data_IF_222605471752
#
_entry.id   IF_222605471752
#
_cell.length_a   1.000
_cell.length_b   1.000
_cell.length_c   1.000
_cell.angle_alpha   90.00
_cell.angle_beta   90.00
_cell.angle_gamma   90.00
#
_symmetry.space_group_name_H-M   'P 1'
#
loop_
_entity.id
_entity.type
_entity.pdbx_description
1 polymer ?
#
# COMPACT_ATOMS: atom_id res chain seq x y z
N UNK A 1 10.07 24.69 -11.80
CA UNK A 1 10.22 23.10 -12.79
C UNK A 1 11.59 23.34 -12.17
N UNK A 2 12.81 23.80 -12.68
CA UNK A 2 14.37 23.14 -12.34
C UNK A 2 14.96 23.32 -10.33
N UNK A 3 14.07 24.05 -10.05
CA UNK A 3 14.40 24.31 -8.58
C UNK A 3 13.30 23.40 -7.75
N UNK A 4 12.69 22.71 -7.91
CA UNK A 4 11.82 21.79 -7.30
C UNK A 4 12.51 20.46 -7.98
N UNK A 5 12.63 20.19 -8.95
CA UNK A 5 13.79 19.00 -9.08
C UNK A 5 14.96 18.95 -8.59
N UNK A 6 15.88 20.43 -8.26
CA UNK A 6 17.26 20.62 -7.60
C UNK A 6 16.52 20.16 -5.60
N UNK A 7 16.04 20.21 -5.41
CA UNK A 7 15.53 19.98 -4.14
C UNK A 7 15.12 18.67 -4.08
N UNK A 8 14.06 18.14 -4.92
CA UNK A 8 14.27 16.66 -5.04
C UNK A 8 15.27 16.08 -5.46
N UNK A 9 16.28 16.16 -6.26
CA UNK A 9 17.35 15.91 -5.84
C UNK A 9 18.16 15.45 -5.03
N UNK A 10 18.36 16.80 -4.46
CA UNK A 10 19.30 16.93 -3.15
C UNK A 10 18.38 16.23 -2.35
N UNK A 11 16.98 16.15 -1.81
CA UNK A 11 16.53 15.13 -0.72
C UNK A 11 17.06 14.10 -1.47
N UNK A 12 16.96 13.71 -2.40
CA UNK A 12 17.23 12.46 -2.33
C UNK A 12 18.78 11.83 -2.42
N UNK A 13 19.99 12.75 -2.45
CA UNK A 13 20.79 12.26 -2.14
C UNK A 13 21.36 12.59 -0.70
N UNK A 14 20.62 13.32 0.05
CA UNK A 14 20.94 13.44 1.05
C UNK A 14 20.35 11.98 2.08
N UNK A 15 19.39 11.43 1.16
CA UNK A 15 18.77 10.21 2.25
C UNK A 15 19.57 8.80 2.12
N UNK A 16 20.55 8.89 0.79
CA UNK A 16 21.38 7.67 0.22
C UNK A 16 21.90 6.90 1.29
N UNK A 17 22.46 7.39 2.66
CA UNK A 17 23.32 6.17 3.27
C UNK A 17 22.93 6.27 5.00
N UNK A 18 21.71 7.22 5.21
CA UNK A 18 21.87 7.32 6.68
C UNK A 18 21.26 6.10 7.22
N UNK A 19 20.19 5.08 6.73
CA UNK A 19 18.92 4.06 7.03
C UNK A 19 18.86 2.87 5.85
N UNK A 20 19.82 2.47 5.84
CA UNK A 20 19.51 0.75 5.09
C UNK A 20 19.71 0.16 6.28
N UNK A 21 19.06 -0.36 7.49
CA UNK A 21 19.31 -1.07 8.13
C UNK A 21 18.12 -2.56 7.79
N UNK A 22 18.35 -3.12 6.83
CA UNK A 22 17.95 -4.15 6.73
C UNK A 22 17.33 -5.17 7.95
N UNK A 23 15.71 -4.91 8.14
CA UNK A 23 15.17 -5.28 9.52
C UNK A 23 14.25 -6.30 9.02
N UNK A 24 14.63 -7.95 10.14
CA UNK A 24 13.41 -8.79 10.45
C UNK A 24 12.41 -7.93 10.78
N UNK A 25 10.96 -8.72 9.61
CA UNK A 25 9.51 -8.50 9.93
C UNK A 25 8.92 -9.30 10.74
N UNK A 26 7.93 -8.94 11.16
CA UNK A 26 7.53 -9.43 12.40
C UNK A 26 6.59 -11.23 12.15
N UNK A 27 6.82 -11.64 10.59
CA UNK A 27 6.78 -13.46 10.42
C UNK A 27 8.21 -14.16 10.34
N UNK A 28 9.07 -13.71 10.16
CA UNK A 28 10.18 -14.74 10.36
C UNK A 28 11.14 -13.66 11.05
N UNK A 29 12.36 -14.77 11.44
CA UNK A 29 13.57 -13.93 12.10
C UNK A 29 14.73 -14.13 11.10
N UNK A 30 15.13 -14.70 10.25
CA UNK A 30 16.42 -14.84 9.15
C UNK A 30 16.40 -14.06 8.66
N UNK A 31 17.83 -13.60 8.81
CA UNK A 31 18.23 -12.39 8.42
C UNK A 31 17.94 -11.96 7.13
N UNK A 32 17.51 -10.96 6.64
CA UNK A 32 17.53 -10.64 4.84
C UNK A 32 18.70 -11.01 4.39
N UNK A 33 18.56 -11.87 3.10
CA UNK A 33 20.02 -12.02 2.00
C UNK A 33 19.19 -11.52 0.94
N UNK A 34 20.02 -10.62 0.31
CA UNK A 34 19.47 -9.32 -1.06
C UNK A 34 20.29 -10.74 -2.05
N UNK A 35 19.00 -10.91 -2.69
CA UNK A 35 19.08 -11.67 -4.20
C UNK A 35 19.78 -11.03 -5.30
N UNK A 36 20.56 -11.48 -6.00
CA UNK A 36 21.28 -11.16 -7.09
C UNK A 36 20.63 -10.46 -7.96
N UNK A 37 20.66 -9.45 -8.74
CA UNK A 37 19.74 -8.59 -9.38
C UNK A 37 19.49 -9.79 -10.93
N UNK A 38 20.69 -10.63 -11.63
CA UNK A 38 20.57 -11.60 -12.30
C UNK A 38 19.61 -13.05 -12.42
N UNK A 39 19.56 -13.13 -10.87
CA UNK A 39 18.56 -14.16 -10.21
C UNK A 39 17.19 -13.63 -10.46
N UNK A 40 17.07 -12.54 -9.91
CA UNK A 40 15.86 -11.99 -9.81
C UNK A 40 15.15 -11.69 -11.03
N UNK A 41 15.66 -11.24 -11.80
CA UNK A 41 15.35 -10.93 -13.73
C UNK A 41 15.62 -12.44 -14.48
N UNK A 42 15.14 -13.54 -13.90
CA UNK A 42 15.07 -14.52 -14.17
C UNK A 42 14.23 -15.08 -15.81
N UNK A 43 14.70 -15.80 -16.30
CA UNK A 43 13.48 -15.65 -17.34
C UNK A 43 12.22 -15.90 -17.33
N UNK A 44 11.71 -16.33 -15.76
CA UNK A 44 10.48 -16.70 -15.06
C UNK A 44 9.61 -15.30 -15.15
N UNK A 45 10.84 -14.66 -14.20
CA UNK A 45 10.31 -12.95 -14.18
C UNK A 45 9.92 -12.15 -14.99
N UNK A 46 10.92 -12.15 -15.90
CA UNK A 46 10.85 -11.19 -17.53
C UNK A 46 9.39 -12.12 -18.37
N UNK A 47 9.31 -13.38 -18.56
CA UNK A 47 7.93 -14.10 -18.64
C UNK A 47 6.57 -13.54 -18.07
N UNK A 48 6.85 -13.46 -16.56
CA UNK A 48 5.16 -12.70 -16.03
C UNK A 48 5.10 -11.41 -15.78
N UNK A 49 6.79 -10.49 -16.21
CA UNK A 49 6.37 -9.39 -16.28
C UNK A 49 5.43 -9.04 -17.76
N UNK A 50 5.94 -9.92 -18.54
CA UNK A 50 5.46 -9.72 -19.90
C UNK A 50 4.02 -9.86 -20.21
N UNK A 51 3.33 -11.16 -19.07
CA UNK A 51 2.46 -11.76 -19.29
C UNK A 51 1.32 -10.57 -18.22
N UNK A 52 1.74 -9.92 -17.44
CA UNK A 52 0.91 -8.97 -16.36
C UNK A 52 1.19 -7.49 -17.36
N UNK A 53 2.31 -7.37 -17.88
CA UNK A 53 1.83 -6.13 -19.03
C UNK A 53 0.41 -6.26 -19.71
N UNK A 54 0.80 -7.40 -20.71
CA UNK A 54 -0.12 -7.69 -21.38
C UNK A 54 -2.14 -7.78 -21.17
N UNK A 55 -1.52 -8.63 -19.70
CA UNK A 55 -3.04 -8.68 -18.80
C UNK A 55 -3.80 -7.16 -18.55
N UNK A 56 -2.40 -6.44 -17.99
CA UNK A 56 -2.93 -4.76 -17.57
C UNK A 56 -3.29 -4.17 -18.79
N UNK A 57 -2.80 -4.19 -19.80
CA UNK A 57 -3.33 -3.43 -21.17
C UNK A 57 -4.77 -3.93 -21.35
N UNK A 58 -5.11 -5.16 -21.60
CA UNK A 58 -5.86 -5.71 -22.32
C UNK A 58 -6.88 -5.29 -21.10
N UNK A 59 -7.32 -5.38 -20.09
CA UNK A 59 -8.05 -4.72 -18.93
C UNK A 59 -8.54 -3.32 -19.48
N UNK A 60 -7.95 -2.65 -19.67
CA UNK A 60 -8.04 -1.17 -20.45
C UNK A 60 -9.00 -1.66 -21.29
N UNK A 61 -9.37 -2.73 -22.25
CA UNK A 61 -10.37 -2.67 -23.44
C UNK A 61 -12.08 -3.10 -22.52
N UNK A 62 -11.21 -4.03 -21.68
CA UNK A 62 -12.58 -4.71 -21.01
C UNK A 62 -12.86 -4.24 -20.22
N UNK A 63 -12.46 -3.22 -19.45
CA UNK A 63 -13.24 -2.71 -18.03
C UNK A 63 -14.61 -1.34 -18.81
N UNK A 64 -14.04 -0.45 -19.95
CA UNK A 64 -15.19 0.34 -20.41
C UNK A 64 -16.39 -0.22 -20.88
N UNK A 65 -16.30 -1.97 -21.46
CA UNK A 65 -17.58 -2.76 -21.40
C UNK A 65 -18.43 -3.21 -20.21
N UNK A 66 -17.51 -3.76 -19.20
CA UNK A 66 -18.22 -3.93 -18.08
C UNK A 66 -19.09 -3.28 -17.00
N UNK A 67 -18.24 -2.17 -17.40
CA UNK A 67 -18.60 -0.50 -16.90
C UNK A 67 -20.21 -0.39 -17.14
N UNK A 68 -20.75 -0.66 -18.22
CA UNK A 68 -22.33 -0.77 -19.35
C UNK A 68 -23.33 -1.48 -19.05
N UNK A 69 -22.86 -2.79 -17.77
CA UNK A 69 -23.49 -3.76 -17.68
C UNK A 69 -24.50 -3.10 -16.20
N UNK A 70 -25.45 -3.63 -16.75
CA UNK A 70 -27.02 -2.93 -15.99
C UNK A 70 -26.64 -3.73 -13.93
N UNK A 71 -26.35 -4.22 -13.95
CA UNK A 71 -25.83 -5.06 -12.63
C UNK A 71 -24.61 -4.31 -11.80
N UNK A 72 -23.68 -3.96 -12.54
CA UNK A 72 -22.72 -3.26 -12.00
C UNK A 72 -23.24 -2.13 -12.02
N UNK A 73 -23.52 -1.76 -12.63
CA UNK A 73 -24.32 0.04 -12.59
C UNK A 73 -25.22 -0.04 -10.92
N UNK A 74 -25.98 -0.40 -11.43
CA UNK A 74 -26.94 -1.21 -9.96
C UNK A 74 -25.91 -1.29 -8.48
N UNK A 75 -24.99 -1.79 -8.68
CA UNK A 75 -23.94 -2.13 -7.38
C UNK A 75 -23.40 -0.75 -7.22
N UNK A 76 -22.60 -0.18 -8.26
CA UNK A 76 -22.28 1.04 -8.67
C UNK A 76 -22.93 2.16 -7.60
N UNK A 77 -23.94 2.54 -8.06
CA UNK A 77 -25.17 3.41 -7.43
C UNK A 77 -25.28 3.46 -5.42
N UNK A 78 -25.56 2.14 -5.18
CA UNK A 78 -26.11 1.36 -4.06
C UNK A 78 -24.93 2.10 -3.31
N UNK A 79 -23.72 1.60 -3.47
CA UNK A 79 -22.19 1.59 -2.83
C UNK A 79 -21.55 3.23 -2.76
N UNK A 80 -21.88 4.18 -3.62
CA UNK A 80 -21.33 4.84 -3.90
C UNK A 80 -22.40 5.72 -3.17
N UNK A 81 -23.86 5.57 -2.72
CA UNK A 81 -24.05 6.25 -1.73
C UNK A 81 -23.48 6.22 -0.10
N UNK A 82 -22.84 5.28 0.30
CA UNK A 82 -21.84 5.28 0.92
C UNK A 82 -20.84 6.11 1.28
N UNK A 83 -20.39 6.69 0.61
CA UNK A 83 -18.98 7.81 0.48
C UNK A 83 -19.09 8.68 1.35
N UNK A 84 -20.44 9.37 1.58
CA UNK A 84 -20.38 10.00 3.01
C UNK A 84 -19.82 9.44 4.14
N UNK A 85 -19.96 8.35 4.05
CA UNK A 85 -19.03 7.68 5.61
C UNK A 85 -17.38 7.17 5.06
N UNK A 86 -16.92 7.20 4.18
CA UNK A 86 -15.59 6.97 4.01
C UNK A 86 -14.66 8.06 4.83
N UNK A 87 -14.88 8.99 5.27
CA UNK A 87 -14.31 9.95 6.31
C UNK A 87 -14.07 9.69 7.62
N UNK A 88 -15.65 9.38 8.21
CA UNK A 88 -15.97 8.89 9.26
C UNK A 88 -15.48 7.34 9.59
N UNK A 89 -15.11 6.76 8.65
CA UNK A 89 -14.39 5.51 8.71
C UNK A 89 -13.11 5.25 8.41
N UNK A 90 -12.25 6.51 8.13
CA UNK A 90 -11.08 6.76 7.71
C UNK A 90 -10.57 6.98 9.48
N UNK A 91 -11.23 7.95 9.63
CA UNK A 91 -11.06 8.72 11.02
C UNK A 91 -11.09 7.68 12.35
N UNK A 92 -12.50 6.70 12.24
CA UNK A 92 -12.32 6.11 13.48
C UNK A 92 -11.97 4.69 13.41
N UNK A 93 -11.92 4.30 11.92
CA UNK A 93 -10.90 3.14 11.81
C UNK A 93 -9.27 2.85 12.26
N UNK A 94 -9.03 4.31 12.10
CA UNK A 94 -7.24 4.96 12.10
C UNK A 94 -7.45 4.66 14.22
N UNK A 95 -8.54 5.45 14.53
CA UNK A 95 -8.23 5.45 16.13
C UNK A 95 -8.64 4.31 16.50
N UNK A 96 -9.61 3.13 16.41
CA UNK A 96 -9.57 1.05 16.21
C UNK A 96 -8.51 0.70 16.09
N UNK A 97 -7.66 0.99 14.57
CA UNK A 97 -6.46 0.50 14.47
C UNK A 97 -5.37 0.89 15.37
N UNK A 98 -5.58 2.04 16.06
CA UNK A 98 -4.77 2.22 16.74
C UNK A 98 -4.41 2.04 18.69
N UNK A 99 -5.73 1.79 18.60
CA UNK A 99 -6.12 1.13 20.11
C UNK A 99 -5.80 -0.36 19.87
N UNK A 100 -5.74 -0.69 19.01
CA UNK A 100 -5.79 -2.51 18.76
C UNK A 100 -3.95 -2.63 19.03
N UNK A 101 -3.25 -1.51 18.42
CA UNK A 101 -1.76 -1.75 18.12
C UNK A 101 -1.43 -1.52 19.59
N UNK A 102 -1.88 -0.20 20.62
CA UNK A 102 -1.55 0.23 21.61
C UNK A 102 -1.74 -1.03 23.17
N UNK A 103 -2.72 -1.73 22.35
CA UNK A 103 -3.48 -2.98 23.77
C UNK A 103 -2.34 -3.69 23.55
N UNK A 104 -1.78 -4.19 22.48
CA UNK A 104 -0.84 -5.19 22.25
C UNK A 104 0.66 -4.49 22.48
N UNK A 105 0.87 -3.06 22.99
CA UNK A 105 2.38 -2.23 22.73
C UNK A 105 3.17 -2.12 21.86
N UNK A 106 2.40 -1.85 20.98
CA UNK A 106 3.00 -1.78 19.45
C UNK A 106 2.11 -0.83 18.81
N UNK A 107 2.99 -0.39 17.96
CA UNK A 107 2.97 1.50 17.23
C UNK A 107 2.94 1.15 15.48
N UNK A 108 2.05 1.45 15.04
CA UNK A 108 2.14 1.46 12.96
C UNK A 108 1.95 -0.43 12.92
N UNK A 109 2.95 -1.29 13.25
CA UNK A 109 3.36 -2.29 13.30
C UNK A 109 3.56 -3.48 14.46
N UNK A 110 3.18 -4.94 14.73
CA UNK A 110 3.21 -5.75 15.27
C UNK A 110 5.26 -5.67 15.91
N UNK A 111 6.17 -5.12 14.91
CA UNK A 111 7.69 -5.34 15.17
C UNK A 111 7.89 -4.07 16.12
N UNK A 112 7.40 -2.75 15.74
CA UNK A 112 7.62 -1.57 16.40
C UNK A 112 6.73 -1.72 17.37
N UNK A 113 7.98 -2.14 18.85
CA UNK A 113 7.68 -1.91 20.47
C UNK A 113 7.30 -0.81 21.20
N UNK A 114 6.50 -0.32 21.29
CA UNK A 114 6.38 1.15 22.56
C UNK A 114 7.34 0.67 23.87
N UNK A 115 8.75 1.24 23.67
CA UNK A 115 9.20 1.12 25.26
C UNK A 115 9.14 2.28 25.59
N UNK A 116 8.47 3.73 25.67
CA UNK A 116 8.67 5.10 25.79
C UNK A 116 7.16 5.16 26.72
N UNK A 117 6.91 5.98 27.44
CA UNK A 117 5.98 6.33 28.20
C UNK A 117 5.44 7.26 27.51
N UNK A 118 6.09 8.36 26.77
CA UNK A 118 5.99 9.76 26.28
C UNK A 118 5.18 9.45 25.06
N UNK A 119 5.83 8.29 24.32
CA UNK A 119 4.94 7.73 22.76
C UNK A 119 3.67 6.95 23.19
N UNK A 120 4.10 6.53 24.32
CA UNK A 120 2.33 5.64 25.21
C UNK A 120 0.96 6.57 24.68
N UNK A 121 1.68 7.94 25.96
CA UNK A 121 0.58 8.89 26.47
C UNK A 121 0.17 9.56 24.79
N UNK A 122 1.18 9.83 24.17
CA UNK A 122 0.68 10.64 23.10
C UNK A 122 0.36 9.51 21.79
N UNK A 123 0.50 8.33 21.92
CA UNK A 123 -0.59 7.65 21.05
C UNK A 123 -2.04 7.54 21.64
N UNK A 124 -1.93 7.47 22.56
CA UNK A 124 -3.52 7.19 23.60
C UNK A 124 -4.44 8.75 23.44
N UNK A 125 -3.58 10.09 23.59
CA UNK A 125 -3.64 11.34 23.28
C UNK A 125 -4.88 11.39 21.92
N UNK A 126 -3.52 10.84 21.06
CA UNK A 126 -3.96 10.75 19.10
C UNK A 126 -5.53 10.22 19.20
N UNK A 127 -5.45 8.83 20.04
CA UNK A 127 -7.16 8.19 19.43
C UNK A 127 -7.52 9.01 20.21
N UNK A 128 -7.79 9.56 21.56
CA UNK A 128 -8.46 9.95 22.15
C UNK A 128 -9.53 11.46 21.37
N UNK A 129 -8.54 12.19 20.60
CA UNK A 129 -8.54 13.76 19.66
C UNK A 129 -9.26 12.89 18.26
N UNK A 130 -8.83 11.47 17.81
CA UNK A 130 -10.06 10.83 16.65
C UNK A 130 -10.85 10.39 17.05
N UNK A 131 -11.66 10.34 18.13
CA UNK A 131 -12.79 10.25 19.02
C UNK A 131 -13.84 10.51 19.09
N UNK A 132 -13.25 12.35 19.40
CA UNK A 132 -14.18 13.53 19.52
C UNK A 132 -14.32 13.40 18.08
N UNK A 133 -15.84 13.91 17.50
CA UNK A 133 -16.46 13.76 16.48
C UNK A 133 -16.61 15.53 16.24
N UNK A 134 -15.10 16.11 16.17
CA UNK A 134 -14.73 17.67 15.80
C UNK A 134 -13.50 17.21 15.07
N UNK A 135 -13.70 18.37 13.41
CA UNK A 135 -12.65 18.49 12.93
C UNK A 135 -10.94 19.18 13.47
N UNK A 136 -11.42 20.45 14.41
CA UNK A 136 -10.38 20.72 14.71
C UNK A 136 -9.51 19.38 15.58
N UNK A 137 -10.35 18.51 16.15
CA UNK A 137 -9.87 17.55 17.26
C UNK A 137 -9.10 16.31 16.02
N UNK A 138 -9.96 16.00 15.03
CA UNK A 138 -8.86 15.31 14.09
C UNK A 138 -8.08 15.72 13.22
N UNK A 139 -7.27 17.23 13.52
CA UNK A 139 -6.20 17.91 12.78
C UNK A 139 -5.16 17.32 13.94
N UNK A 140 -5.66 18.23 15.13
CA UNK A 140 -4.79 17.55 16.19
C UNK A 140 -4.49 16.20 15.96
N UNK A 141 -5.49 15.79 16.55
CA UNK A 141 -4.70 14.08 16.45
C UNK A 141 -4.16 13.93 15.18
N UNK A 142 -4.26 14.06 13.93
CA UNK A 142 -3.66 13.81 12.84
C UNK A 142 -2.28 14.18 12.91
N UNK A 143 -1.87 15.18 13.40
CA UNK A 143 -0.93 16.12 13.63
C UNK A 143 0.18 15.15 15.13
N UNK A 144 -0.15 14.99 15.76
CA UNK A 144 0.62 13.88 16.83
C UNK A 144 0.42 12.59 15.65
N UNK A 145 -0.39 12.18 15.77
CA UNK A 145 -0.16 10.90 14.65
C UNK A 145 1.53 11.56 13.44
N UNK A 146 1.31 12.37 12.98
CA UNK A 146 2.62 12.91 12.01
C UNK A 146 3.95 13.02 13.10
N UNK A 147 4.14 13.08 13.89
CA UNK A 147 4.56 13.94 15.04
C UNK A 147 5.64 12.36 15.42
N UNK A 148 4.54 11.04 15.43
CA UNK A 148 4.58 9.49 16.10
C UNK A 148 5.10 8.68 15.10
N UNK A 149 4.83 9.34 13.92
CA UNK A 149 5.26 8.34 12.32
C UNK A 149 6.48 9.14 12.15
N UNK A 150 6.92 10.31 12.16
CA UNK A 150 8.26 10.88 12.03
C UNK A 150 9.06 10.30 13.03
N UNK A 151 8.63 9.99 14.35
CA UNK A 151 9.61 9.50 15.46
C UNK A 151 10.09 8.04 14.82
N UNK A 152 9.15 7.30 14.70
CA UNK A 152 9.30 6.05 14.47
C UNK A 152 9.69 5.68 12.84
N UNK A 153 10.60 6.90 12.15
CA UNK A 153 10.57 7.03 11.20
C UNK A 153 12.31 7.00 11.38
N UNK A 154 12.41 8.26 12.12
CA UNK A 154 13.99 8.17 12.11
C UNK A 154 14.72 7.37 13.51
N UNK A 155 14.08 7.07 13.73
CA UNK A 155 14.69 5.30 14.99
C UNK A 155 14.54 4.13 13.60
N UNK A 156 13.80 3.79 13.04
CA UNK A 156 13.76 2.49 12.04
C UNK A 156 14.26 2.77 10.63
N UNK A 157 14.31 4.42 10.14
CA UNK A 157 14.84 4.91 8.65
C UNK A 157 13.65 4.65 7.95
N UNK A 158 14.06 5.77 6.74
CA UNK A 158 12.99 6.25 5.62
C UNK A 158 12.83 5.07 5.00
N UNK A 159 13.66 4.11 4.97
CA UNK A 159 13.58 3.17 3.40
C UNK A 159 13.15 2.27 3.37
N UNK A 160 12.72 1.67 5.34
CA UNK A 160 12.06 0.68 5.70
C UNK A 160 10.51 1.40 6.40
N UNK A 161 10.32 2.60 6.61
CA UNK A 161 8.76 2.92 6.61
C UNK A 161 8.27 3.28 5.67
N UNK A 162 8.76 3.13 4.19
CA UNK A 162 8.23 3.42 2.87
C UNK A 162 6.88 2.27 3.13
N UNK A 163 7.63 1.32 3.35
CA UNK A 163 6.16 -0.26 3.88
C UNK A 163 5.05 0.38 4.37
N UNK A 164 5.21 1.28 4.98
CA UNK A 164 4.07 1.69 5.86
C UNK A 164 3.53 3.12 5.44
N UNK A 165 4.04 3.50 3.83
CA UNK A 165 4.00 4.69 3.15
C UNK A 165 2.02 5.66 3.35
N UNK A 166 1.33 4.36 3.46
CA UNK A 166 0.17 4.49 3.72
C UNK A 166 -0.50 5.07 4.70
N UNK A 167 0.13 5.23 5.96
CA UNK A 167 0.06 6.16 7.13
C UNK A 167 0.59 7.22 6.67
N UNK A 168 1.17 7.39 6.05
CA UNK A 168 1.34 9.06 5.41
C UNK A 168 0.43 9.78 4.47
N UNK A 169 -0.28 8.87 3.84
CA UNK A 169 -1.66 8.75 3.02
C UNK A 169 -3.23 9.27 4.38
N UNK A 170 -3.21 8.72 5.01
CA UNK A 170 -3.87 8.44 5.96
C UNK A 170 -3.86 9.70 6.69
N UNK A 171 -2.53 10.07 7.44
CA UNK A 171 -2.43 11.30 8.32
C UNK A 171 -2.84 12.63 7.23
N UNK A 172 -2.59 12.43 6.09
CA UNK A 172 -2.87 13.83 4.95
C UNK A 172 -4.42 13.84 5.01
N UNK A 173 -4.99 12.68 4.71
CA UNK A 173 -5.91 12.62 4.28
C UNK A 173 -7.37 13.62 5.94
N UNK A 174 -6.64 13.24 6.76
CA UNK A 174 -7.07 13.66 7.88
C UNK A 174 -6.86 15.27 8.35
N UNK A 175 -5.66 15.79 7.53
CA UNK A 175 -5.27 17.08 7.91
C UNK A 175 -6.15 17.53 6.96
N UNK A 176 -5.93 17.51 5.87
CA UNK A 176 -6.65 18.45 4.57
C UNK A 176 -8.05 18.58 4.96
N UNK A 177 -8.74 17.68 5.23
CA UNK A 177 -10.16 17.76 5.17
C UNK A 177 -10.83 18.73 6.09
N UNK A 178 -12.17 19.46 5.70
CA UNK A 178 -12.94 20.36 5.79
C UNK A 178 -11.35 21.64 5.20
N UNK A 179 -10.96 21.39 4.19
CA UNK A 179 -10.54 22.64 3.40
C UNK A 179 -10.69 22.24 1.72
N UNK A 180 -10.05 23.53 1.00
CA UNK A 180 -10.17 23.16 -0.36
C UNK A 180 -9.30 21.98 -0.82
N UNK A 181 -8.69 21.44 -0.04
CA UNK A 181 -7.46 20.32 -0.91
C UNK A 181 -8.53 19.04 -0.42
N UNK A 182 -9.33 19.13 0.42
CA UNK A 182 -10.00 18.20 0.70
C UNK A 182 -10.49 17.16 -0.36
N UNK A 183 -10.64 17.33 -1.70
CA UNK A 183 -11.18 16.33 -2.87
C UNK A 183 -9.65 15.81 -3.35
N UNK A 184 -8.72 16.56 -3.13
CA UNK A 184 -7.43 15.66 -3.30
C UNK A 184 -7.11 14.51 -2.06
N UNK A 185 -7.73 14.55 -1.10
CA UNK A 185 -7.55 13.59 -0.25
C UNK A 185 -7.73 11.68 -0.34
N UNK A 186 -8.74 11.46 -0.59
CA UNK A 186 -9.02 10.42 -0.93
C UNK A 186 -7.77 9.72 -2.26
N UNK A 187 -7.91 10.68 -3.43
CA UNK A 187 -6.96 10.35 -4.37
C UNK A 187 -5.17 9.97 -3.69
N UNK A 188 -5.01 10.77 -2.70
CA UNK A 188 -3.38 10.50 -2.17
C UNK A 188 -3.73 9.53 -1.68
N UNK A 189 -4.79 8.53 -0.50
CA UNK A 189 -4.72 7.48 0.13
C UNK A 189 -4.40 6.30 -0.88
N UNK A 190 -5.16 6.48 -2.31
CA UNK A 190 -5.11 5.15 -3.01
C UNK A 190 -3.56 5.31 -3.53
N UNK A 191 -3.18 6.26 -4.00
CA UNK A 191 -1.34 6.41 -4.63
C UNK A 191 -0.68 5.89 -3.28
N UNK A 192 -0.72 6.68 -1.62
CA UNK A 192 -0.04 5.92 -0.70
C UNK A 192 -0.24 4.49 -0.29
N UNK A 193 -1.37 4.10 -0.58
CA UNK A 193 -1.52 2.59 -0.32
C UNK A 193 -1.05 1.45 -1.44
N UNK A 194 -1.43 1.76 -3.10
CA UNK A 194 -0.38 1.54 -4.03
C UNK A 194 0.80 1.64 -4.36
N UNK A 195 1.28 2.55 -3.92
CA UNK A 195 2.71 2.47 -3.50
C UNK A 195 3.60 1.98 -2.89
N UNK A 196 2.89 2.36 -1.14
CA UNK A 196 3.16 0.97 -0.45
C UNK A 196 3.32 -0.38 -0.56
N UNK A 197 2.03 -1.47 -1.48
CA UNK A 197 1.79 -2.27 -1.49
C UNK A 197 2.90 -2.80 -2.76
N UNK A 198 3.42 -1.72 -4.16
CA UNK A 198 3.78 -2.26 -5.24
C UNK A 198 5.84 -2.36 -4.35
N UNK A 199 5.90 -1.49 -3.35
CA UNK A 199 7.13 -1.41 -2.61
C UNK A 199 7.34 -2.73 -1.73
N UNK A 200 6.72 -3.31 -1.11
CA UNK A 200 6.96 -4.81 -0.17
C UNK A 200 6.72 -5.37 -1.09
N UNK A 201 5.87 -5.49 -2.01
CA UNK A 201 6.06 -6.63 -3.06
C UNK A 201 7.74 -6.92 -3.90
N UNK A 202 8.44 -5.55 -4.43
CA UNK A 202 9.98 -5.67 -4.48
C UNK A 202 10.60 -6.09 -3.42
N UNK A 203 10.50 -5.39 -2.64
CA UNK A 203 11.06 -7.12 -1.40
C UNK A 203 10.67 -8.25 -1.12
N UNK A 204 10.08 -8.65 -1.64
CA UNK A 204 9.59 -10.42 -1.56
C UNK A 204 10.66 -10.72 -3.08
N UNK A 205 11.10 -9.76 -3.95
CA UNK A 205 12.01 -10.34 -4.91
C UNK A 205 13.30 -10.25 -4.38
N UNK A 206 13.77 -8.92 -3.66
CA UNK A 206 14.84 -8.54 -3.48
C UNK A 206 15.19 -9.63 -2.32
N UNK A 207 14.62 -9.88 -1.34
CA UNK A 207 14.84 -10.61 -0.14
C UNK A 207 14.20 -11.81 0.12
N UNK A 208 14.14 -12.54 -1.19
CA UNK A 208 12.69 -14.08 -0.97
C UNK A 208 13.77 -15.12 0.13
N UNK A 209 14.67 -15.07 0.82
CA UNK A 209 14.84 -16.03 1.95
C UNK A 209 13.90 -15.43 3.38
N UNK A 210 13.19 -14.31 3.15
CA UNK A 210 12.31 -13.91 4.30
C UNK A 210 10.75 -14.78 4.14
N UNK A 211 10.19 -14.19 2.20
CA UNK A 211 9.25 -15.40 2.13
C UNK A 211 9.05 -16.43 2.01
N UNK A 212 10.35 -17.00 1.89
CA UNK A 212 10.75 -18.63 2.16
C UNK A 212 10.45 -18.93 3.20
N UNK A 213 10.65 -18.10 3.96
CA UNK A 213 10.85 -18.74 5.56
C UNK A 213 9.47 -18.51 6.38
N UNK A 214 8.38 -17.31 5.94
CA UNK A 214 7.18 -17.63 5.69
C UNK A 214 6.52 -18.58 5.44
N UNK A 215 6.73 -19.24 4.77
CA UNK A 215 5.78 -20.29 3.50
C UNK A 215 6.27 -21.42 4.62
N UNK A 216 7.02 -21.72 4.52
CA UNK A 216 8.04 -22.99 5.31
C UNK A 216 7.50 -23.00 6.80
N UNK A 217 7.32 -21.96 7.59
CA UNK A 217 7.34 -22.30 9.63
C UNK A 217 5.62 -22.13 9.75
N UNK A 218 4.62 -21.26 8.68
CA UNK A 218 3.49 -21.16 8.30
C UNK A 218 2.54 -22.45 8.05
N UNK A 219 3.38 -23.10 6.92
CA UNK A 219 2.88 -23.83 6.40
C UNK A 219 1.59 -23.07 5.09
N UNK A 220 2.49 -21.86 4.47
CA UNK A 220 1.42 -20.96 3.50
C UNK A 220 1.02 -22.40 2.31
N UNK A 221 0.01 -22.79 1.63
CA UNK A 221 -0.48 -23.26 0.82
C UNK A 221 -0.27 -22.69 -0.63
N UNK A 222 1.06 -23.34 -1.11
CA UNK A 222 1.43 -23.08 -2.11
C UNK A 222 0.85 -23.74 -3.66
N UNK A 223 -0.32 -24.14 -3.57
CA UNK A 223 -1.21 -24.64 -4.66
C UNK A 223 -0.57 -25.39 -5.53
N UNK A 224 0.14 -26.22 -5.11
CA UNK A 224 0.80 -27.49 -5.81
C UNK A 224 2.51 -26.44 -6.48
N UNK A 225 2.53 -25.86 -6.44
CA UNK A 225 4.03 -24.63 -7.13
C UNK A 225 4.82 -24.53 -5.99
N UNK A 226 5.80 -25.05 -6.63
CA UNK A 226 7.38 -24.71 -5.73
C UNK A 226 7.65 -23.26 -4.83
N UNK A 227 7.81 -23.63 -3.52
CA UNK A 227 7.87 -22.17 -2.95
C UNK A 227 8.66 -21.40 -3.39
N UNK A 228 9.75 -21.40 -3.87
CA UNK A 228 10.26 -19.92 -4.61
C UNK A 228 9.45 -19.74 -5.69
N UNK A 229 8.87 -20.27 -6.36
CA UNK A 229 7.96 -20.15 -7.69
C UNK A 229 6.77 -19.19 -7.23
N UNK A 230 6.11 -19.63 -6.24
CA UNK A 230 5.02 -19.06 -5.47
C UNK A 230 5.34 -17.69 -4.37
N UNK A 231 6.16 -17.61 -4.30
CA UNK A 231 7.18 -16.50 -3.74
C UNK A 231 6.69 -15.07 -4.86
N UNK A 232 7.33 -15.77 -5.68
CA UNK A 232 7.49 -14.87 -6.76
C UNK A 232 6.08 -14.56 -7.76
N UNK A 233 5.43 -15.57 -7.98
CA UNK A 233 4.05 -15.15 -8.40
C UNK A 233 2.98 -14.11 -7.69
N UNK A 234 3.35 -14.25 -5.99
CA UNK A 234 2.46 -13.79 -4.54
C UNK A 234 3.30 -12.05 -5.15
N UNK A 235 4.41 -12.17 -5.54
CA UNK A 235 5.35 -10.78 -5.43
C UNK A 235 4.32 -9.84 -6.67
N UNK A 236 4.60 -10.51 -7.49
CA UNK A 236 3.72 -10.16 -8.87
C UNK A 236 2.27 -9.41 -8.77
N UNK A 237 1.21 -10.45 -8.01
CA UNK A 237 0.15 -10.11 -7.57
C UNK A 237 0.11 -8.86 -6.74
N UNK A 238 0.74 -8.44 -5.73
CA UNK A 238 1.07 -7.79 -5.33
C UNK A 238 1.33 -6.87 -5.76
N UNK A 239 2.11 -6.57 -6.49
CA UNK A 239 2.82 -5.36 -7.39
C UNK A 239 1.56 -5.00 -8.35
N UNK A 240 1.23 -6.08 -9.16
CA UNK A 240 0.02 -5.90 -9.99
C UNK A 240 -1.00 -4.99 -9.26
N UNK A 241 -1.83 -5.11 -8.25
CA UNK A 241 -2.96 -5.07 -7.05
C UNK A 241 -2.78 -3.53 -6.89
N UNK A 242 -0.88 -2.97 -6.73
CA UNK A 242 -0.44 -1.51 -6.17
C UNK A 242 -0.41 -0.86 -7.18
N UNK A 243 0.03 -1.31 -8.47
CA UNK A 243 -0.26 -0.57 -9.34
C UNK A 243 -1.52 0.04 -9.88
N UNK A 244 -2.04 -1.06 -10.06
CA UNK A 244 -3.65 -1.02 -9.78
C UNK A 244 -4.39 0.52 -9.40
N UNK A 245 -3.91 0.41 -7.93
CA UNK A 245 -4.39 1.33 -7.21
C UNK A 245 -3.95 2.62 -7.22
N UNK A 246 -2.60 2.96 -7.52
CA UNK A 246 -1.94 3.92 -8.28
C UNK A 246 -2.50 4.54 -9.71
N UNK A 247 -2.61 3.74 -10.37
CA UNK A 247 -3.33 4.28 -11.98
C UNK A 247 -5.20 4.52 -11.74
N UNK A 248 -5.69 4.00 -10.61
CA UNK A 248 -7.07 4.17 -10.00
C UNK A 248 -7.85 3.64 -11.10
N UNK A 249 -7.78 2.62 -11.06
CA UNK A 249 -8.73 1.42 -11.94
C UNK A 249 -8.84 -0.12 -11.06
N UNK A 250 -10.42 -0.14 -11.58
CA UNK A 250 -10.74 -1.74 -10.67
C UNK A 250 -10.68 -1.25 -8.98
N UNK A 251 -10.81 -0.57 -8.65
CA UNK A 251 -10.35 -0.31 -7.33
C UNK A 251 -11.73 -0.70 -6.12
N UNK A 252 -13.02 -0.93 -6.64
CA UNK A 252 -13.71 -1.76 -6.00
C UNK A 252 -13.68 -3.27 -6.10
N UNK A 253 -13.15 -3.88 -7.10
CA UNK A 253 -12.94 -5.12 -7.49
C UNK A 253 -11.88 -5.30 -6.83
N UNK A 254 -10.72 -4.62 -6.61
CA UNK A 254 -9.50 -4.80 -5.85
C UNK A 254 -9.77 -4.93 -4.41
N UNK A 255 -10.42 -3.94 -3.96
CA UNK A 255 -10.83 -3.99 -2.72
C UNK A 255 -11.83 -5.08 -2.39
N UNK A 256 -12.48 -5.73 -3.04
CA UNK A 256 -13.01 -6.90 -2.54
C UNK A 256 -12.01 -8.07 -2.39
N UNK A 257 -11.42 -8.17 -3.87
CA UNK A 257 -10.92 -9.49 -3.93
C UNK A 257 -9.46 -9.48 -2.60
N UNK A 258 -8.63 -8.31 -2.46
CA UNK A 258 -7.42 -7.62 -1.77
C UNK A 258 -8.41 -7.76 -0.36
N UNK A 259 -9.36 -7.79 -0.01
CA UNK A 259 -9.89 -7.86 1.35
C UNK A 259 -9.75 -9.36 1.53
N UNK A 260 -10.51 -9.98 0.41
CA UNK A 260 -10.50 -11.63 0.93
C UNK A 260 -9.26 -12.26 1.21
N UNK A 261 -7.97 -11.99 0.50
CA UNK A 261 -7.27 -12.20 0.39
C UNK A 261 -6.67 -12.08 2.05
N UNK A 262 -6.59 -10.81 2.13
CA UNK A 262 -6.55 -10.60 3.73
C UNK A 262 -6.83 -11.07 4.75
N UNK A 263 -8.21 -11.45 4.58
CA UNK A 263 -8.81 -12.35 5.59
C UNK A 263 -8.41 -13.44 5.49
N UNK A 264 -8.11 -13.97 4.70
CA UNK A 264 -7.62 -15.62 4.00
C UNK A 264 -6.30 -15.39 5.23
N UNK A 265 -5.57 -14.62 4.67
CA UNK A 265 -4.43 -14.30 5.65
C UNK A 265 -4.59 -14.44 6.80
N UNK A 266 -5.40 -13.39 7.61
CA UNK A 266 -6.06 -13.41 9.07
C UNK A 266 -6.05 -14.97 9.38
N UNK A 267 -6.80 -16.00 8.55
CA UNK A 267 -6.53 -17.20 9.35
C UNK A 267 -5.76 -18.05 9.38
N UNK A 268 -4.67 -18.19 8.92
CA UNK A 268 -3.42 -18.48 8.47
C UNK A 268 -2.33 -17.85 9.88
N UNK A 269 -2.27 -16.44 10.18
CA UNK A 269 -1.72 -16.03 10.47
C UNK A 269 -2.12 -15.49 12.03
N UNK A 270 -3.25 -15.29 12.48
CA UNK A 270 -3.87 -14.96 13.66
C UNK A 270 -4.03 -13.60 13.74
N UNK A 271 -3.47 -13.40 15.24
CA UNK A 271 -3.62 -12.26 15.88
C UNK A 271 -2.43 -11.19 15.25
N UNK A 272 -1.12 -11.50 14.91
CA UNK A 272 -0.43 -10.99 14.50
C UNK A 272 -0.79 -10.01 13.23
N UNK A 273 -1.58 -11.09 12.11
CA UNK A 273 -2.52 -10.18 11.10
C UNK A 273 -3.51 -9.36 11.60
N UNK A 274 -3.83 -9.47 12.16
CA UNK A 274 -5.12 -8.28 12.05
C UNK A 274 -4.36 -7.34 13.17
N UNK A 275 -3.22 -7.18 14.00
CA UNK A 275 -2.72 -5.88 14.59
C UNK A 275 -2.06 -5.02 13.64
N UNK A 276 -1.43 -5.62 12.44
CA UNK A 276 -0.40 -5.59 11.59
C UNK A 276 -1.28 -4.81 9.84
N UNK A 277 -2.31 -5.28 10.45
CA UNK A 277 -2.81 -5.34 8.66
C UNK A 277 -4.51 -4.38 8.93
N UNK A 278 -5.30 -4.61 10.02
CA UNK A 278 -6.41 -3.59 11.16
C UNK A 278 -6.81 -2.28 9.58
N UNK A 279 -5.41 -1.51 10.03
CA UNK A 279 -5.98 -0.08 8.70
C UNK A 279 -5.62 -0.63 7.93
N UNK A 280 -5.11 -1.81 7.09
CA UNK A 280 -5.54 -1.55 5.54
C UNK A 280 -6.88 -2.09 5.37
N UNK A 281 -7.40 -3.44 6.22
CA UNK A 281 -8.32 -3.89 6.15
C UNK A 281 -9.63 -2.71 5.73
N UNK A 282 -9.82 -1.29 6.99
CA UNK A 282 -10.07 -0.15 6.84
C UNK A 282 -10.02 0.55 5.38
N UNK A 283 -8.81 0.76 4.69
CA UNK A 283 -8.46 1.66 3.44
C UNK A 283 -9.21 0.75 2.56
N UNK A 284 -8.93 -0.56 2.58
CA UNK A 284 -9.97 -1.40 1.73
C UNK A 284 -11.29 -1.65 1.51
N UNK A 285 -11.91 -1.43 2.58
CA UNK A 285 -13.25 -0.92 2.70
C UNK A 285 -13.81 0.33 2.01
N UNK A 286 -12.95 1.49 2.74
CA UNK A 286 -13.21 2.82 2.03
C UNK A 286 -13.10 2.77 0.23
N UNK A 287 -12.02 1.99 0.10
CA UNK A 287 -11.88 1.57 -1.76
C UNK A 287 -12.99 1.15 -2.40
N UNK A 288 -13.42 0.08 -1.64
CA UNK A 288 -15.00 -0.42 -1.88
C UNK A 288 -16.33 0.45 -2.33
N UNK A 289 -16.03 1.41 -0.95
CA UNK A 289 -17.07 2.54 -0.79
C UNK A 289 -17.01 3.50 -2.16
N UNK A 290 -15.96 4.07 -2.63
CA UNK A 290 -15.34 5.23 -3.05
C UNK A 290 -15.57 4.99 -4.29
N UNK A 291 -14.67 3.32 -4.87
CA UNK A 291 -15.33 3.21 -6.25
C UNK A 291 -14.90 3.74 -7.57
N UNK A 292 -14.42 4.98 -7.44
CA UNK A 292 -13.93 5.72 -8.86
C UNK A 292 -12.68 5.98 -8.89
N UNK A 293 -12.27 5.97 -9.94
CA UNK A 293 -10.69 6.28 -10.62
C UNK A 293 -10.95 8.42 -10.60
N UNK A 294 -10.21 8.60 -9.33
CA UNK A 294 -10.13 10.42 -9.61
C UNK A 294 -9.72 10.49 -9.72
N UNK A 295 -8.70 10.07 -11.06
CA UNK A 295 -8.19 10.69 -11.96
C UNK A 295 -8.80 10.54 -13.20
N UNK A 296 -8.57 11.49 -14.38
CA UNK A 296 -8.53 10.49 -16.00
C UNK A 296 -6.93 9.83 -15.70
N UNK A 297 -7.60 8.60 -16.10
CA UNK A 297 -6.12 7.59 -15.98
C UNK A 297 -5.10 8.96 -17.34
N UNK A 298 -4.01 8.61 -17.29
CA UNK A 298 -3.39 9.16 -18.29
C UNK A 298 -3.75 8.63 -19.33
N UNK A 299 -3.95 7.42 -19.63
CA UNK A 299 -4.93 6.63 -20.82
C UNK A 299 -6.12 7.23 -21.41
N UNK A 300 -6.74 8.07 -20.90
CA UNK A 300 -7.95 8.96 -21.60
C UNK A 300 -7.02 9.95 -22.16
N UNK A 301 -5.73 10.37 -21.74
CA UNK A 301 -4.96 11.34 -23.30
C UNK A 301 -4.89 10.31 -24.51
N UNK A 302 -5.17 9.07 -24.75
CA UNK A 302 -4.70 8.33 -25.74
C UNK A 302 -6.26 8.17 -26.45
N UNK A 303 -6.33 8.29 -27.60
CA UNK A 303 -7.57 8.39 -28.58
C UNK A 303 -8.12 7.46 -28.59
N UNK A 304 -6.86 6.45 -29.44
CA UNK A 304 -7.15 5.06 -29.66
C UNK A 304 -6.75 3.45 -28.49
N UNK A 305 -7.94 2.58 -28.78
CA UNK A 305 -8.07 1.79 -27.68
C UNK A 305 -6.16 1.01 -28.00
N UNK A 306 -5.70 0.85 -29.10
CA UNK A 306 -4.27 0.60 -29.25
C UNK A 306 -3.16 1.56 -28.78
N UNK A 307 -3.65 2.46 -28.99
CA UNK A 307 -2.69 3.66 -27.88
C UNK A 307 -2.97 3.39 -26.66
N UNK A 308 -3.98 3.40 -25.97
CA UNK A 308 -4.31 3.08 -24.65
C UNK A 308 -3.33 1.49 -24.22
N UNK A 309 -3.45 0.37 -25.04
CA UNK A 309 -2.82 -0.66 -24.41
C UNK A 309 -1.44 -0.85 -24.72
N UNK A 310 -0.80 0.04 -25.46
CA UNK A 310 0.66 0.24 -25.84
C UNK A 310 0.79 0.88 -24.48
N UNK A 311 0.27 2.26 -23.90
CA UNK A 311 1.03 3.11 -23.01
C UNK A 311 0.68 2.53 -21.97
N UNK A 312 -0.21 1.84 -21.61
CA UNK A 312 -0.41 0.86 -20.43
C UNK A 312 0.63 -0.60 -19.59
N UNK A 313 0.93 -0.83 -21.36
CA UNK A 313 2.34 -1.99 -21.46
C UNK A 313 3.30 -1.30 -21.22
N UNK A 314 4.05 -0.62 -21.80
CA UNK A 314 5.01 0.58 -21.33
C UNK A 314 5.18 0.86 -19.85
N UNK A 315 4.21 1.65 -19.38
CA UNK A 315 4.44 2.20 -18.43
C UNK A 315 4.25 1.38 -16.68
N UNK A 316 3.59 -0.09 -17.47
CA UNK A 316 3.67 -0.73 -15.93
C UNK A 316 5.54 -1.48 -16.23
N UNK A 317 5.86 -1.59 -17.23
CA UNK A 317 6.91 -2.10 -17.44
C UNK A 317 8.09 -1.42 -17.13
N UNK A 318 7.53 0.22 -17.39
CA UNK A 318 8.50 1.15 -16.83
C UNK A 318 8.95 1.73 -15.31
N UNK A 319 7.16 1.27 -14.53
CA UNK A 319 7.41 1.54 -13.38
C UNK A 319 7.85 0.33 -12.53
N UNK A 320 7.15 -1.00 -12.86
CA UNK A 320 7.88 -2.12 -12.07
C UNK A 320 9.72 -2.08 -12.42
N UNK A 321 10.06 -1.78 -13.53
CA UNK A 321 11.88 -1.33 -13.04
C UNK A 321 12.42 -0.59 -12.19
N UNK A 322 11.32 0.39 -12.49
CA UNK A 322 11.47 1.83 -11.79
C UNK A 322 11.89 1.61 -10.18
N UNK A 323 10.75 0.53 -9.81
CA UNK A 323 10.35 0.49 -8.56
C UNK A 323 11.64 -0.18 -8.25
N UNK A 324 11.69 -1.33 -9.21
CA UNK A 324 12.89 -2.79 -8.61
C UNK A 324 13.87 -2.25 -8.52
N UNK A 325 14.91 -1.05 -9.48
CA UNK A 325 15.92 -0.39 -9.13
C UNK A 325 16.46 0.63 -8.38
N UNK A 326 15.34 0.93 -7.85
CA UNK A 326 15.06 2.24 -7.03
C UNK A 326 15.24 0.72 -5.35
N UNK A 327 14.69 0.33 -5.62
CA UNK A 327 14.67 -0.39 -4.21
C UNK A 327 15.67 -1.55 -4.00
N UNK A 328 16.61 -1.75 -5.30
CA UNK A 328 17.86 -2.60 -5.00
C UNK A 328 18.67 -1.97 -5.03
N UNK A 329 18.40 -0.67 -5.24
CA UNK A 329 19.65 -0.09 -5.05
C UNK A 329 20.15 1.14 -3.76
N UNK A 330 18.60 0.87 -2.59
CA UNK A 330 18.95 1.44 -1.50
C UNK A 330 18.44 0.22 -0.51
N UNK A 331 17.99 -0.90 -0.97
CA UNK A 331 18.44 -2.03 -0.01
C UNK A 331 19.21 -2.23 0.55
#
# INVERSE_FOLDING_TARGET
MKKIFQILLTLGLIMTPIFAQVHVKWFTNVEPHKESIENILSPMFLLLTLVAAVVLASLTLIIPKMAKWGTVKKMEDRLSSLRKYSRYLLKYGTAVSLMIQMVYGTLFAPEFHVNSTIITVLAWVTIGFLLIPHHISTKIGASILLGLFIYVTIHHGVFYMLDYGFYVAIIGVLLVGNTRLEQAGFPFLYLGTGLSLSWVAVEKWVYPSMALDIVANHHVPTFGFEPSLFVVMAAFIEFVVGYLLVVGVLNRVLGFVVTAIFISTTMLFGMTEVIGHFMIHIVLIIFILEGVSFYNPPIKMHKTKTDQFIFVFLNFIFVLATFLLIYYRFA
#
